data_IF_214037579676
#
_entry.id   IF_214037579676
#
_cell.length_a   1.000
_cell.length_b   1.000
_cell.length_c   1.000
_cell.angle_alpha   90.00
_cell.angle_beta   90.00
_cell.angle_gamma   90.00
#
_symmetry.space_group_name_H-M   'P 1'
#
loop_
_entity.id
_entity.type
_entity.pdbx_description
1 polymer ?
#
# COMPACT_ATOMS: atom_id res chain seq x y z
N UNK A 1 -30.15 46.77 -0.60
CA UNK A 1 -29.16 45.18 -0.98
C UNK A 1 -27.79 44.81 -0.28
N UNK A 2 -27.90 45.01 0.79
CA UNK A 2 -26.70 45.10 1.56
C UNK A 2 -26.36 43.33 1.70
N UNK A 3 -25.83 42.75 1.53
CA UNK A 3 -24.76 41.33 1.06
C UNK A 3 -24.62 40.94 2.37
N UNK A 4 -25.56 40.51 3.36
CA UNK A 4 -25.41 40.07 4.63
C UNK A 4 -24.67 38.19 4.47
N UNK A 5 -23.86 38.44 3.36
CA UNK A 5 -23.18 36.80 3.36
C UNK A 5 -22.06 36.26 3.65
N UNK A 6 -21.25 37.80 3.75
CA UNK A 6 -19.94 37.95 4.80
C UNK A 6 -19.65 37.97 6.34
N UNK A 7 -20.70 37.27 6.73
CA UNK A 7 -19.99 36.91 7.94
C UNK A 7 -18.86 36.16 8.59
N UNK A 8 -18.01 37.55 9.57
CA UNK A 8 -16.66 36.51 9.20
C UNK A 8 -15.84 35.54 10.21
N UNK A 9 -17.21 34.89 11.11
CA UNK A 9 -17.18 33.82 11.80
C UNK A 9 -17.53 32.64 10.81
N UNK A 10 -18.03 32.19 9.64
CA UNK A 10 -18.41 31.81 9.11
C UNK A 10 -17.11 31.68 8.13
N UNK A 11 -16.72 32.57 7.61
CA UNK A 11 -15.34 32.29 6.42
C UNK A 11 -14.27 31.68 7.23
N UNK A 12 -14.26 32.08 8.82
CA UNK A 12 -13.16 31.47 9.93
C UNK A 12 -13.79 29.74 10.09
N UNK A 13 -14.92 29.14 10.33
CA UNK A 13 -14.96 27.82 10.64
C UNK A 13 -14.36 27.40 8.77
N UNK A 14 -14.92 28.05 7.85
CA UNK A 14 -14.64 27.30 6.43
C UNK A 14 -13.41 27.04 6.86
N UNK A 15 -12.34 27.95 6.92
CA UNK A 15 -11.16 28.09 6.84
C UNK A 15 -10.19 26.51 7.50
N UNK A 16 -11.09 26.86 8.70
CA UNK A 16 -10.62 25.87 9.68
C UNK A 16 -10.82 24.65 8.89
N UNK A 17 -12.34 24.31 8.43
CA UNK A 17 -12.13 23.00 8.34
C UNK A 17 -11.34 22.74 6.38
N UNK A 18 -11.47 23.41 6.14
CA UNK A 18 -10.13 23.12 4.79
C UNK A 18 -8.84 22.61 5.35
N UNK A 19 -8.44 23.83 6.05
CA UNK A 19 -7.33 23.20 7.17
C UNK A 19 -7.30 21.92 7.56
N UNK A 20 -8.24 21.16 8.04
CA UNK A 20 -7.91 20.17 8.52
C UNK A 20 -8.77 18.96 7.22
N UNK A 21 -9.33 19.41 6.23
CA UNK A 21 -9.64 18.44 5.29
C UNK A 21 -7.81 18.30 4.46
N UNK A 22 -7.34 19.65 4.22
CA UNK A 22 -5.93 19.79 3.62
C UNK A 22 -4.68 18.80 4.61
N UNK A 23 -5.11 18.60 5.87
CA UNK A 23 -4.24 17.86 6.68
C UNK A 23 -4.49 16.74 6.32
N UNK A 24 -5.59 16.10 6.14
CA UNK A 24 -6.07 14.54 5.77
C UNK A 24 -5.65 14.04 4.63
N UNK A 25 -5.65 14.87 3.49
CA UNK A 25 -5.60 15.09 2.37
C UNK A 25 -4.16 14.81 2.18
N UNK A 26 -2.86 15.37 2.75
CA UNK A 26 -1.81 15.31 2.88
C UNK A 26 -1.61 13.76 3.55
N UNK A 27 -2.09 13.42 4.68
CA UNK A 27 -1.58 12.10 5.22
C UNK A 27 -2.25 10.89 4.72
N UNK A 28 -3.13 10.75 3.62
CA UNK A 28 -3.91 9.50 2.77
C UNK A 28 -2.90 9.77 1.51
N UNK A 29 -2.36 10.86 1.41
CA UNK A 29 -1.18 11.07 0.39
C UNK A 29 0.10 10.31 0.78
N UNK A 30 0.47 10.82 2.06
CA UNK A 30 1.94 10.45 2.43
C UNK A 30 1.29 8.57 2.44
N UNK A 31 0.36 8.28 3.16
CA UNK A 31 0.20 6.56 3.36
C UNK A 31 -0.20 5.98 1.57
N UNK A 32 -0.91 6.54 0.80
CA UNK A 32 -0.73 5.85 -0.45
C UNK A 32 0.56 5.41 -1.22
N UNK A 33 1.35 6.82 -1.27
CA UNK A 33 2.75 7.18 -1.33
C UNK A 33 3.62 5.97 -0.87
N UNK A 34 3.32 5.55 0.05
CA UNK A 34 4.12 4.79 1.12
C UNK A 34 3.48 3.22 0.41
N UNK A 35 2.68 2.93 0.07
CA UNK A 35 1.79 1.84 -0.74
C UNK A 35 2.56 1.55 -1.84
N UNK A 36 2.36 2.86 -2.57
CA UNK A 36 2.89 2.43 -4.00
C UNK A 36 4.04 2.22 -3.98
N UNK A 37 4.88 3.25 -3.09
CA UNK A 37 6.69 2.46 -3.17
C UNK A 37 6.48 1.13 -2.52
N UNK A 38 6.18 0.32 -1.56
CA UNK A 38 6.22 -1.18 -1.61
C UNK A 38 5.66 -1.93 -2.79
N UNK A 39 4.38 -1.21 -3.37
CA UNK A 39 3.90 -2.05 -4.23
C UNK A 39 5.19 -2.01 -5.60
N UNK A 40 5.75 -0.89 -5.82
CA UNK A 40 6.70 -0.56 -6.55
C UNK A 40 7.98 -1.40 -6.77
N UNK A 41 8.57 -1.38 -5.77
CA UNK A 41 10.18 -2.43 -4.80
C UNK A 41 9.24 -3.79 -5.36
N UNK A 42 8.35 -4.73 -5.18
CA UNK A 42 7.96 -5.87 -5.53
C UNK A 42 7.65 -6.05 -6.90
N UNK A 43 6.43 -5.15 -7.45
CA UNK A 43 6.68 -5.49 -9.03
C UNK A 43 8.04 -5.78 -9.86
N UNK A 44 8.98 -4.68 -9.29
CA UNK A 44 10.53 -4.96 -9.97
C UNK A 44 11.52 -5.93 -10.00
N UNK A 45 10.84 -6.58 -8.70
CA UNK A 45 11.36 -8.06 -8.43
C UNK A 45 10.79 -9.45 -9.29
N UNK A 46 9.34 -8.99 -9.33
CA UNK A 46 8.48 -10.17 -9.85
C UNK A 46 8.91 -9.48 -11.53
N UNK A 47 9.24 -8.40 -12.27
CA UNK A 47 9.52 -8.07 -13.84
C UNK A 47 10.81 -8.90 -13.53
N UNK A 48 11.71 -8.68 -13.01
CA UNK A 48 13.44 -8.80 -12.92
C UNK A 48 13.44 -10.74 -12.78
N UNK A 49 12.08 -11.32 -12.35
CA UNK A 49 11.85 -12.72 -12.48
C UNK A 49 10.89 -13.12 -13.81
N UNK A 50 10.46 -12.53 -14.91
CA UNK A 50 9.81 -12.41 -15.31
C UNK A 50 8.19 -13.15 -15.15
N UNK A 51 7.89 -13.36 -13.83
CA UNK A 51 6.40 -13.66 -13.19
C UNK A 51 5.65 -12.69 -13.52
N UNK A 52 4.92 -12.57 -14.56
CA UNK A 52 3.29 -12.29 -15.07
C UNK A 52 2.41 -12.61 -14.10
N UNK A 53 2.35 -11.82 -12.96
CA UNK A 53 0.93 -11.68 -12.03
C UNK A 53 -0.49 -11.57 -12.90
N UNK A 54 -0.57 -10.97 -13.82
CA UNK A 54 -1.98 -10.68 -14.30
C UNK A 54 -1.92 -11.71 -14.92
N UNK A 55 -1.29 -12.60 -15.30
CA UNK A 55 -1.69 -14.14 -16.00
C UNK A 55 -2.03 -14.99 -15.02
N UNK A 56 -0.99 -14.65 -14.25
CA UNK A 56 -1.55 -15.44 -12.89
C UNK A 56 -3.21 -15.34 -12.55
N UNK A 57 -3.56 -14.19 -11.75
CA UNK A 57 -4.50 -13.81 -11.45
C UNK A 57 -5.99 -13.85 -11.96
N UNK A 58 -5.76 -13.56 -13.72
CA UNK A 58 -6.57 -14.11 -14.45
C UNK A 58 -7.15 -15.99 -14.51
N UNK A 59 -6.33 -16.40 -13.53
CA UNK A 59 -7.28 -18.09 -13.79
C UNK A 59 -7.99 -18.46 -12.67
N UNK A 60 -8.86 -19.08 -12.30
CA UNK A 60 -9.94 -19.39 -11.68
C UNK A 60 -8.68 -20.27 -10.44
N UNK A 61 -8.46 -19.57 -9.41
CA UNK A 61 -7.82 -20.51 -8.30
C UNK A 61 -6.38 -19.65 -8.35
N UNK A 62 -6.07 -18.73 -8.62
CA UNK A 62 -4.91 -17.91 -8.53
C UNK A 62 -4.70 -17.44 -6.88
N UNK A 63 -5.93 -16.76 -6.36
CA UNK A 63 -5.65 -17.01 -4.95
C UNK A 63 -5.08 -18.01 -4.25
N UNK A 64 -5.57 -19.27 -3.89
CA UNK A 64 -4.98 -20.29 -3.50
C UNK A 64 -3.56 -21.05 -3.95
N UNK A 65 -3.42 -20.51 -5.37
CA UNK A 65 -2.13 -20.94 -5.51
C UNK A 65 -1.21 -19.79 -5.17
N UNK A 66 -1.56 -19.09 -5.15
CA UNK A 66 -0.47 -17.57 -4.55
C UNK A 66 -0.31 -18.32 -2.83
N UNK A 67 -1.80 -18.19 -1.98
CA UNK A 67 -0.73 -18.79 -0.85
C UNK A 67 -0.14 -20.08 -0.16
N UNK A 68 -0.56 -20.67 -1.12
CA UNK A 68 0.72 -22.02 -1.38
C UNK A 68 1.83 -22.11 -1.75
N UNK A 69 2.33 -20.68 -2.32
CA UNK A 69 3.80 -20.22 -2.64
C UNK A 69 4.06 -19.55 -1.39
N UNK A 70 3.43 -18.51 -0.93
CA UNK A 70 3.79 -17.78 0.12
C UNK A 70 4.59 -19.11 1.58
N UNK A 71 3.35 -19.93 2.04
CA UNK A 71 3.61 -20.83 2.70
C UNK A 71 5.22 -21.98 2.42
N UNK A 72 5.32 -22.33 1.61
CA UNK A 72 6.58 -22.80 0.90
C UNK A 72 7.74 -21.99 0.75
N UNK A 73 7.65 -20.70 0.55
CA UNK A 73 8.64 -19.27 0.63
C UNK A 73 9.01 -19.29 2.27
N UNK A 74 7.81 -19.75 3.25
CA UNK A 74 7.86 -19.15 4.63
C UNK A 74 9.04 -20.57 4.89
N UNK A 75 8.69 -21.70 4.72
CA UNK A 75 9.25 -23.03 4.86
C UNK A 75 10.59 -23.21 4.65
N UNK A 76 10.94 -22.33 3.27
CA UNK A 76 12.65 -22.52 2.91
C UNK A 76 13.13 -21.62 3.72
N UNK A 77 12.68 -20.72 3.71
CA UNK A 77 13.33 -19.75 4.76
C UNK A 77 13.43 -20.06 6.10
N UNK A 78 12.72 -20.85 7.03
CA UNK A 78 12.90 -21.71 7.87
C UNK A 78 13.66 -22.33 7.73
N UNK A 79 13.64 -23.35 7.44
CA UNK A 79 14.63 -24.56 7.02
C UNK A 79 16.39 -23.71 6.39
N UNK A 80 16.10 -22.75 5.18
CA UNK A 80 17.48 -21.88 5.50
C UNK A 80 18.27 -21.67 6.63
N UNK A 81 17.16 -21.15 7.50
CA UNK A 81 17.45 -19.97 9.17
C UNK A 81 18.05 -21.33 10.43
N UNK A 82 17.57 -22.56 10.34
CA UNK A 82 17.65 -23.77 10.69
C UNK A 82 18.95 -24.06 10.24
N UNK A 83 19.45 -24.24 8.98
CA UNK A 83 20.68 -25.16 8.52
C UNK A 83 21.67 -23.73 8.99
N UNK A 84 21.75 -22.45 8.96
CA UNK A 84 22.84 -21.50 9.17
C UNK A 84 22.99 -21.98 10.87
N UNK A 85 22.01 -22.04 11.47
CA UNK A 85 22.17 -22.07 12.80
C UNK A 85 22.75 -23.72 13.34
N UNK A 86 22.99 -24.76 12.75
CA UNK A 86 23.25 -25.80 13.07
C UNK A 86 24.67 -26.42 11.88
N UNK A 87 24.95 -25.37 11.13
CA UNK A 87 26.20 -24.89 10.09
C UNK A 87 27.37 -23.82 10.83
N UNK A 88 27.03 -23.37 11.69
CA UNK A 88 27.81 -22.57 12.71
C UNK A 88 27.70 -23.06 14.02
#
# INVERSE_FOLDING_TARGET
MTNAHDNPSEVEILRAHVAELEQQLAEQSRATNAIVARSQEKLYWLERWHIDLDRIMAKPGAVPALEAVKKLRGGVRAAKKAKRRLAG
#
